data_IF_864693171936
#
_entry.id   IF_864693171936
#
_cell.length_a   1.000
_cell.length_b   1.000
_cell.length_c   1.000
_cell.angle_alpha   90.00
_cell.angle_beta   90.00
_cell.angle_gamma   90.00
#
_symmetry.space_group_name_H-M   'P 1'
#
loop_
_entity.id
_entity.type
_entity.pdbx_description
1 polymer ?
#
# COMPACT_ATOMS: atom_id res chain seq x y z
N UNK A 1 54.05 -22.46 -0.53
CA UNK A 1 52.69 -22.88 -1.33
C UNK A 1 51.99 -22.09 -1.23
N UNK A 2 51.43 -21.03 -2.41
CA UNK A 2 50.53 -20.18 -2.24
C UNK A 2 48.97 -20.42 -2.78
N UNK A 3 48.07 -20.76 -2.35
CA UNK A 3 46.62 -20.73 -2.55
C UNK A 3 45.92 -19.80 -3.12
N UNK A 4 45.79 -19.28 -4.73
CA UNK A 4 45.13 -18.83 -5.46
C UNK A 4 44.00 -18.43 -4.63
N UNK A 5 43.49 -16.80 -4.66
CA UNK A 5 42.45 -16.51 -4.14
C UNK A 5 41.45 -16.46 -5.40
N UNK A 6 40.58 -17.30 -5.57
CA UNK A 6 39.10 -17.30 -6.35
C UNK A 6 38.94 -15.86 -6.18
N UNK A 7 39.03 -14.64 -7.72
CA UNK A 7 37.75 -13.54 -7.54
C UNK A 7 36.46 -14.54 -7.76
N UNK A 8 35.90 -13.97 -6.98
CA UNK A 8 34.53 -13.63 -6.60
C UNK A 8 33.82 -12.50 -7.28
N UNK A 9 33.31 -12.54 -8.74
CA UNK A 9 32.80 -11.96 -8.95
C UNK A 9 30.58 -12.16 -8.37
N UNK A 10 30.93 -11.09 -7.02
CA UNK A 10 30.06 -10.34 -6.56
C UNK A 10 29.62 -9.55 -7.14
N UNK A 11 28.43 -10.26 -8.18
CA UNK A 11 27.03 -9.15 -8.50
C UNK A 11 26.56 -8.49 -7.53
N UNK A 12 27.10 -7.61 -6.90
CA UNK A 12 26.61 -6.30 -6.40
C UNK A 12 25.03 -6.10 -7.28
N UNK A 13 24.25 -6.14 -6.85
CA UNK A 13 22.84 -5.63 -7.29
C UNK A 13 22.89 -4.57 -6.30
N UNK A 14 23.27 -3.44 -7.71
CA UNK A 14 23.25 -2.18 -7.31
C UNK A 14 21.65 -1.41 -6.84
N UNK A 15 21.32 -1.53 -5.33
CA UNK A 15 20.17 -1.35 -4.54
C UNK A 15 19.73 0.18 -4.47
N UNK A 16 20.92 1.17 -4.81
CA UNK A 16 21.17 2.35 -4.85
C UNK A 16 20.57 3.43 -5.68
N UNK A 17 19.73 2.54 -6.79
CA UNK A 17 19.37 3.83 -7.62
C UNK A 17 18.13 3.17 -8.51
N UNK A 18 17.73 2.26 -7.93
CA UNK A 18 16.19 1.57 -8.42
C UNK A 18 15.08 1.60 -7.72
N UNK A 19 14.14 2.60 -7.95
CA UNK A 19 12.75 2.44 -7.17
C UNK A 19 12.22 0.95 -6.93
N UNK A 20 11.27 0.95 -5.61
CA UNK A 20 10.74 -0.70 -5.45
C UNK A 20 9.41 0.57 -4.49
N UNK A 21 8.55 -1.48 -5.00
CA UNK A 21 7.13 -1.22 -3.92
C UNK A 21 7.44 -2.20 -2.76
N UNK A 22 7.07 -1.81 -1.66
CA UNK A 22 6.73 -2.33 -0.49
C UNK A 22 5.83 -2.40 0.05
N UNK A 23 5.15 -3.72 0.19
CA UNK A 23 4.05 -3.90 0.19
C UNK A 23 3.67 -4.16 2.59
N UNK A 24 3.35 -3.31 2.78
CA UNK A 24 3.52 -2.80 4.37
C UNK A 24 2.27 -3.58 4.95
N UNK A 25 0.94 -3.91 4.32
CA UNK A 25 0.54 -4.52 4.75
C UNK A 25 -0.48 -5.07 3.56
N UNK A 26 -1.08 -5.94 3.44
CA UNK A 26 -2.31 -6.76 2.11
C UNK A 26 -3.27 -7.78 3.12
N UNK A 27 -3.91 -7.73 4.18
CA UNK A 27 -4.67 -7.95 4.73
C UNK A 27 -6.01 -7.00 4.48
N UNK A 28 -7.15 -7.93 4.96
CA UNK A 28 -8.47 -7.10 4.35
C UNK A 28 -9.14 -5.60 6.12
N UNK A 29 -9.82 -5.23 6.22
CA UNK A 29 -9.93 -4.46 7.22
C UNK A 29 -10.26 -4.78 8.42
N UNK A 30 -9.67 -6.15 8.69
CA UNK A 30 -9.56 -6.95 10.00
C UNK A 30 -8.35 -7.59 10.22
N UNK A 31 -7.29 -7.31 9.75
CA UNK A 31 -6.28 -7.92 9.18
C UNK A 31 -6.70 -8.88 9.54
N UNK A 32 -5.35 -9.96 9.59
CA UNK A 32 -4.90 -11.39 9.89
C UNK A 32 -3.73 -11.79 10.46
N UNK A 33 -4.58 -12.49 11.90
CA UNK A 33 -5.40 -13.30 11.88
C UNK A 33 -6.41 -12.82 12.54
N UNK A 34 -7.80 -12.97 12.01
CA UNK A 34 -9.10 -12.43 12.40
C UNK A 34 -9.31 -12.98 13.81
N UNK A 35 -9.46 -11.35 14.71
CA UNK A 35 -9.84 -11.62 16.52
C UNK A 35 -10.60 -12.34 16.81
N UNK A 36 -12.12 -12.66 16.06
CA UNK A 36 -12.80 -13.40 16.46
C UNK A 36 -12.79 -14.85 16.46
N UNK A 37 -11.98 -15.26 14.93
CA UNK A 37 -11.79 -16.58 14.77
C UNK A 37 -10.35 -16.95 15.83
N UNK A 38 -10.19 -16.21 16.68
CA UNK A 38 -9.05 -16.58 17.67
C UNK A 38 -9.78 -16.85 18.85
N UNK A 39 -10.45 -15.86 19.57
CA UNK A 39 -11.28 -16.05 20.70
C UNK A 39 -12.57 -16.96 20.62
N UNK A 40 -12.87 -17.52 19.25
CA UNK A 40 -14.26 -18.19 19.18
C UNK A 40 -13.33 -19.21 18.16
N UNK A 41 -12.87 -20.15 18.34
CA UNK A 41 -12.34 -21.10 17.14
C UNK A 41 -13.56 -22.08 16.51
N UNK A 42 -13.49 -21.96 15.65
CA UNK A 42 -14.29 -22.90 14.41
C UNK A 42 -13.31 -24.67 15.49
N UNK A 43 -14.61 -25.47 14.77
CA UNK A 43 -13.96 -26.97 15.42
C UNK A 43 -13.65 -28.06 13.57
N UNK A 44 -12.56 -28.14 13.39
CA UNK A 44 -11.25 -27.59 13.71
C UNK A 44 -11.09 -26.18 13.31
N UNK A 45 -9.98 -25.48 14.16
CA UNK A 45 -9.81 -23.99 14.22
C UNK A 45 -9.44 -23.99 12.62
N UNK A 46 -9.59 -22.83 12.42
CA UNK A 46 -9.28 -21.88 11.28
C UNK A 46 -7.69 -21.89 11.18
N UNK A 47 -6.78 -22.46 9.89
CA UNK A 47 -5.68 -22.90 9.66
C UNK A 47 -4.56 -21.38 9.20
N UNK A 48 -5.58 -20.75 8.64
CA UNK A 48 -4.86 -19.21 8.10
C UNK A 48 -4.41 -18.92 9.62
N UNK A 49 -5.54 -18.35 10.62
CA UNK A 49 -5.13 -17.73 11.84
C UNK A 49 -4.33 -18.63 13.20
N UNK A 50 -4.54 -19.71 12.90
CA UNK A 50 -3.72 -20.21 13.95
C UNK A 50 -2.26 -20.56 13.20
N UNK A 51 -2.00 -20.60 12.36
CA UNK A 51 -0.43 -20.16 11.15
C UNK A 51 0.02 -19.08 11.25
N UNK A 52 -0.96 -18.09 11.80
CA UNK A 52 -0.48 -16.41 11.63
C UNK A 52 0.34 -16.27 12.65
N UNK A 53 0.06 -17.00 14.11
CA UNK A 53 0.45 -16.92 14.90
C UNK A 53 1.40 -17.75 15.64
N UNK A 54 2.03 -18.98 14.64
CA UNK A 54 2.76 -19.97 14.78
C UNK A 54 4.11 -19.73 14.65
N UNK A 55 4.77 -18.56 14.11
CA UNK A 55 5.53 -18.32 13.50
C UNK A 55 6.06 -16.80 13.64
N UNK A 56 7.26 -15.92 13.77
CA UNK A 56 7.50 -14.66 13.61
C UNK A 56 6.43 -13.93 12.32
N UNK A 57 6.13 -13.06 12.08
CA UNK A 57 5.43 -12.88 11.15
C UNK A 57 6.31 -11.93 10.07
N UNK A 58 7.64 -11.97 10.35
CA UNK A 58 8.43 -11.59 9.15
C UNK A 58 9.11 -12.84 8.08
N UNK A 59 8.36 -14.09 8.78
CA UNK A 59 8.49 -15.44 7.95
C UNK A 59 6.74 -15.98 7.86
N UNK A 60 6.31 -14.97 7.70
CA UNK A 60 4.73 -15.52 8.25
C UNK A 60 4.02 -14.61 6.98
N UNK A 61 3.25 -15.12 5.75
CA UNK A 61 2.82 -14.97 4.95
C UNK A 61 1.47 -14.44 4.75
N UNK A 62 0.83 -15.48 6.44
CA UNK A 62 -0.40 -15.40 6.64
C UNK A 62 -0.52 -14.74 7.92
N UNK A 63 0.12 -13.81 8.12
CA UNK A 63 0.30 -12.37 8.99
C UNK A 63 0.02 -11.61 8.25
N UNK A 64 -0.91 -10.43 8.50
CA UNK A 64 -1.62 -9.67 7.46
C UNK A 64 -1.77 -8.53 7.76
N UNK A 65 -1.11 -7.44 7.81
CA UNK A 65 -1.91 -6.30 8.00
C UNK A 65 -2.69 -5.05 6.92
N UNK A 66 -3.49 -4.21 7.90
CA UNK A 66 -4.64 -3.34 6.69
C UNK A 66 -3.68 -3.09 5.74
N UNK A 67 -4.10 -3.27 4.49
CA UNK A 67 -3.17 -3.08 3.09
C UNK A 67 -2.90 -1.35 3.25
N UNK A 68 -1.40 -1.27 2.69
CA UNK A 68 -0.79 -0.18 2.97
C UNK A 68 0.75 -0.98 1.85
N UNK A 69 0.69 0.14 0.69
CA UNK A 69 1.78 0.54 0.08
C UNK A 69 2.79 1.38 -0.04
N UNK A 70 4.34 1.24 0.57
CA UNK A 70 5.25 2.28 0.46
C UNK A 70 5.71 2.08 -1.02
N UNK A 71 6.11 3.41 -1.59
CA UNK A 71 6.51 3.47 -3.07
C UNK A 71 8.09 4.04 -2.59
N UNK A 72 8.99 3.47 -2.90
CA UNK A 72 10.72 3.66 -2.42
C UNK A 72 11.17 4.33 -3.90
N UNK A 73 10.68 5.46 -3.95
CA UNK A 73 10.96 6.07 -5.53
C UNK A 73 12.67 6.94 -5.70
N UNK A 74 12.99 6.20 -6.78
CA UNK A 74 14.55 6.91 -6.80
C UNK A 74 14.38 7.70 -7.76
N UNK A 75 14.61 9.06 -8.09
CA UNK A 75 14.62 9.84 -8.90
C UNK A 75 16.51 9.61 -10.07
N UNK A 76 16.38 10.12 -11.28
CA UNK A 76 17.08 10.13 -11.91
C UNK A 76 18.70 10.28 -11.30
N UNK A 77 18.60 11.30 -10.13
CA UNK A 77 19.61 12.06 -9.58
C UNK A 77 20.07 11.09 -8.36
N UNK A 78 19.50 9.59 -7.97
CA UNK A 78 20.08 8.80 -6.93
C UNK A 78 19.31 8.92 -5.74
N UNK A 79 18.41 10.09 -5.48
CA UNK A 79 17.93 10.58 -4.33
C UNK A 79 16.66 9.81 -4.52
N UNK A 80 16.00 9.20 -3.08
CA UNK A 80 15.11 8.30 -2.39
C UNK A 80 14.25 9.54 -1.92
N UNK A 81 12.80 8.97 -2.57
CA UNK A 81 11.90 9.41 -1.70
C UNK A 81 10.98 8.55 -1.37
N UNK A 82 10.27 8.46 -0.28
CA UNK A 82 8.94 7.08 0.17
C UNK A 82 8.05 8.07 0.77
N UNK A 83 7.21 7.36 -0.26
CA UNK A 83 5.86 7.94 -0.42
C UNK A 83 4.87 6.94 0.07
N UNK A 84 3.96 6.99 0.84
CA UNK A 84 2.59 6.04 1.35
C UNK A 84 1.33 5.72 1.13
N UNK A 85 1.14 4.62 0.58
CA UNK A 85 -0.22 4.98 0.57
C UNK A 85 -0.88 3.80 1.43
N UNK A 86 -2.03 4.76 1.99
CA UNK A 86 -2.36 4.72 3.18
C UNK A 86 -1.85 4.37 4.42
N UNK A 87 -2.52 4.84 5.66
CA UNK A 87 -2.38 4.86 6.84
C UNK A 87 -3.42 3.62 8.28
N UNK A 88 -3.53 2.85 7.50
CA UNK A 88 -4.17 2.28 8.51
C UNK A 88 -4.16 1.88 10.32
N UNK A 89 -5.07 1.36 10.97
CA UNK A 89 -4.87 0.97 12.31
C UNK A 89 -3.46 0.36 12.43
N UNK A 90 -3.10 -0.10 11.50
CA UNK A 90 -2.15 -1.20 11.90
C UNK A 90 -0.75 -0.32 11.38
N UNK A 91 -0.46 0.75 11.55
CA UNK A 91 0.70 1.67 10.57
C UNK A 91 1.49 1.43 11.81
N UNK A 92 1.49 1.24 13.01
CA UNK A 92 2.45 1.09 13.67
C UNK A 92 2.98 0.13 14.06
N UNK A 93 2.49 -1.06 13.41
CA UNK A 93 3.07 -2.40 13.71
C UNK A 93 4.30 -2.24 11.87
N UNK A 94 3.40 -1.55 11.08
CA UNK A 94 4.38 -1.92 9.77
C UNK A 94 5.41 -0.95 9.92
N UNK A 95 5.46 0.27 10.41
CA UNK A 95 6.71 0.70 10.68
C UNK A 95 7.95 -0.01 12.05
N UNK A 96 7.14 -0.64 12.79
CA UNK A 96 8.07 -1.85 13.66
C UNK A 96 8.73 -2.96 12.63
N UNK A 97 8.12 -3.29 12.08
CA UNK A 97 8.30 -4.59 10.90
C UNK A 97 9.10 -3.97 10.04
N UNK A 98 9.04 -3.11 9.10
CA UNK A 98 9.04 -3.13 7.44
C UNK A 98 10.11 -1.72 7.18
N UNK A 99 9.96 -0.83 7.96
CA UNK A 99 10.87 0.71 7.75
C UNK A 99 12.05 -0.10 8.57
N UNK A 100 12.43 -0.71 10.20
CA UNK A 100 13.59 -1.38 10.40
C UNK A 100 13.98 -2.40 9.05
N UNK A 101 13.54 -3.15 8.86
CA UNK A 101 13.61 -4.23 7.82
C UNK A 101 14.33 -3.58 6.69
N UNK A 102 13.54 -2.82 6.12
CA UNK A 102 13.99 -2.42 5.42
C UNK A 102 14.89 -0.78 4.40
N UNK A 103 15.32 -0.74 5.93
CA UNK A 103 16.07 0.40 6.35
C UNK A 103 15.21 2.45 5.72
N UNK A 104 13.99 1.95 6.12
CA UNK A 104 13.35 3.64 5.30
C UNK A 104 13.44 4.00 6.60
N UNK A 105 14.03 5.57 5.80
CA UNK A 105 14.39 6.40 7.26
C UNK A 105 13.49 7.43 6.90
N UNK A 106 12.48 7.63 6.54
CA UNK A 106 11.19 8.93 6.56
C UNK A 106 10.10 8.51 5.80
N UNK A 107 8.98 9.29 5.78
CA UNK A 107 8.03 9.44 5.05
C UNK A 107 7.98 11.17 3.62
N UNK A 108 8.24 11.23 2.86
CA UNK A 108 7.86 12.26 2.42
C UNK A 108 6.50 12.56 2.09
N UNK A 109 5.34 11.91 1.74
CA UNK A 109 4.38 12.42 1.61
C UNK A 109 3.62 10.56 1.77
N UNK A 110 2.00 11.08 1.84
CA UNK A 110 0.96 10.03 1.85
C UNK A 110 0.49 10.27 1.24
N UNK A 111 -0.73 9.17 0.55
CA UNK A 111 -1.80 9.20 -0.16
C UNK A 111 -2.67 8.55 -0.09
N UNK A 112 -4.42 8.68 0.55
CA UNK A 112 -5.25 8.43 0.93
C UNK A 112 -6.20 7.70 -0.06
N UNK A 113 -6.54 6.48 -0.06
CA UNK A 113 -7.30 6.12 -0.96
C UNK A 113 -9.10 6.51 -0.55
N UNK A 114 -9.70 6.54 0.62
CA UNK A 114 -10.56 6.37 1.14
C UNK A 114 -10.70 6.77 2.64
N UNK A 115 -11.22 7.20 3.48
CA UNK A 115 -11.51 7.65 4.72
C UNK A 115 -12.01 6.35 5.62
N UNK A 116 -11.90 5.64 5.15
CA UNK A 116 -11.76 3.69 6.29
C UNK A 116 -11.17 3.77 7.23
N UNK A 117 -11.38 3.03 8.57
CA UNK A 117 -10.84 3.20 9.22
C UNK A 117 -9.49 2.13 9.18
N UNK A 118 -9.70 1.18 8.58
CA UNK A 118 -8.18 0.83 8.20
C UNK A 118 -7.31 1.12 7.08
N UNK A 119 -7.37 2.16 6.38
CA UNK A 119 -7.38 3.58 5.15
C UNK A 119 -6.31 5.18 6.88
N UNK A 120 -7.02 5.22 7.59
CA UNK A 120 -7.15 6.15 8.58
C UNK A 120 -6.56 6.51 9.75
N UNK A 121 -6.74 5.21 10.27
CA UNK A 121 -6.98 5.72 12.16
C UNK A 121 -5.29 5.21 12.18
N UNK A 122 -4.24 5.27 11.66
CA UNK A 122 -2.69 5.35 11.66
C UNK A 122 -2.24 7.10 11.43
N UNK A 123 -3.30 7.84 11.43
CA UNK A 123 -2.92 9.55 11.20
C UNK A 123 -1.80 10.01 12.44
N UNK A 124 -2.76 9.57 13.53
CA UNK A 124 -2.31 10.08 14.89
C UNK A 124 -0.47 9.48 15.05
N UNK A 125 -0.43 8.11 14.63
CA UNK A 125 0.92 7.59 14.51
C UNK A 125 1.92 8.31 14.05
N UNK A 126 1.93 8.84 13.21
CA UNK A 126 2.42 9.61 12.35
C UNK A 126 3.90 10.57 12.62
N UNK A 127 3.42 10.91 13.55
CA UNK A 127 4.04 11.82 14.65
C UNK A 127 4.88 11.32 15.13
N UNK A 128 5.42 10.03 15.18
CA UNK A 128 6.02 8.61 16.04
C UNK A 128 7.53 9.10 14.76
N UNK A 129 7.16 9.08 13.48
CA UNK A 129 8.03 8.96 12.47
C UNK A 129 8.47 10.62 11.45
N UNK A 130 7.80 11.49 12.56
CA UNK A 130 8.09 12.80 12.14
C UNK A 130 9.70 12.96 13.03
N UNK A 131 10.20 14.08 12.13
CA UNK A 131 11.60 15.09 12.86
C UNK A 131 10.88 15.57 14.48
N UNK A 132 11.67 14.93 15.77
CA UNK A 132 11.36 15.28 17.02
C UNK A 132 11.87 17.28 16.81
N UNK A 133 10.63 18.10 17.75
CA UNK A 133 10.68 19.45 17.72
C UNK A 133 10.16 19.65 18.64
N UNK A 134 10.62 20.49 19.77
CA UNK A 134 10.06 20.92 21.05
C UNK A 134 8.98 22.15 20.92
N UNK A 135 9.20 22.76 20.02
CA UNK A 135 8.24 23.89 19.50
C UNK A 135 7.01 23.23 18.37
N UNK A 136 7.36 21.72 18.15
CA UNK A 136 6.71 21.19 17.08
C UNK A 136 6.23 22.30 16.00
N UNK A 137 7.49 22.98 15.58
CA UNK A 137 7.55 23.23 14.34
C UNK A 137 8.89 22.88 13.19
N UNK A 138 8.35 21.59 12.40
CA UNK A 138 9.08 20.69 11.43
C UNK A 138 8.16 21.11 10.75
N UNK A 139 8.65 20.54 8.81
CA UNK A 139 7.95 20.79 7.62
C UNK A 139 6.87 19.82 7.58
N UNK A 140 5.61 20.37 7.37
CA UNK A 140 4.73 19.15 7.59
C UNK A 140 4.56 17.56 6.20
N UNK A 141 4.00 16.79 6.89
CA UNK A 141 4.22 15.78 5.23
C UNK A 141 3.00 16.11 4.79
N UNK A 142 2.86 15.87 3.15
CA UNK A 142 2.14 16.46 2.17
C UNK A 142 1.33 15.04 2.60
N UNK A 143 -0.36 15.00 2.95
CA UNK A 143 -1.49 14.14 2.70
C UNK A 143 -2.26 14.54 1.39
N UNK A 144 -2.70 13.74 0.35
CA UNK A 144 -3.20 13.56 -0.85
C UNK A 144 -4.55 13.10 -0.57
N UNK A 145 -5.69 13.69 -0.47
CA UNK A 145 -6.96 12.90 -0.26
C UNK A 145 -8.11 13.90 -1.25
N UNK A 146 -9.36 12.91 -1.26
CA UNK A 146 -9.86 13.26 -2.21
C UNK A 146 -11.07 14.48 -1.09
N UNK A 147 -11.80 15.17 -1.84
CA UNK A 147 -12.60 16.25 -0.90
C UNK A 147 -13.53 15.43 -0.29
N UNK A 148 -14.37 14.21 -0.57
CA UNK A 148 -15.25 13.53 0.18
C UNK A 148 -14.23 12.90 1.38
N UNK A 149 -12.98 12.60 1.77
CA UNK A 149 -11.92 12.21 2.39
C UNK A 149 -11.68 13.09 3.22
N UNK A 150 -11.37 14.55 2.95
CA UNK A 150 -10.96 15.40 3.83
C UNK A 150 -11.93 15.57 4.67
N UNK A 151 -13.30 16.02 4.42
CA UNK A 151 -14.47 16.36 4.87
C UNK A 151 -15.15 15.26 6.25
N UNK A 152 -14.53 13.80 6.01
CA UNK A 152 -14.77 13.34 6.80
C UNK A 152 -13.32 12.85 7.96
N UNK A 153 -12.22 13.29 7.43
CA UNK A 153 -11.37 13.35 8.25
C UNK A 153 -10.67 15.03 8.91
N UNK A 154 -11.60 15.73 8.86
CA UNK A 154 -11.83 17.20 9.89
C UNK A 154 -12.87 16.22 11.06
N UNK A 155 -13.95 15.86 10.47
CA UNK A 155 -14.39 14.77 11.41
C UNK A 155 -14.20 14.07 12.95
N UNK A 156 -13.29 13.12 12.02
CA UNK A 156 -12.40 12.18 12.77
C UNK A 156 -11.25 12.54 13.42
N UNK A 157 -10.73 13.22 13.07
CA UNK A 157 -9.48 14.06 13.76
C UNK A 157 -8.85 15.31 14.01
N UNK A 158 -10.14 16.21 14.36
CA UNK A 158 -10.42 18.00 14.11
C UNK A 158 -8.79 18.57 14.65
N UNK A 159 -7.99 17.80 15.71
CA UNK A 159 -7.16 18.20 16.32
C UNK A 159 -5.62 17.74 15.13
N UNK A 160 -5.91 16.89 14.05
CA UNK A 160 -4.89 17.37 13.31
C UNK A 160 -5.08 18.09 11.70
N UNK A 161 -5.97 18.63 11.82
CA UNK A 161 -6.63 19.88 11.04
C UNK A 161 -6.49 20.99 11.10
N UNK A 162 -7.02 21.19 12.14
CA UNK A 162 -6.84 22.68 13.18
C UNK A 162 -5.68 22.84 13.99
N UNK A 163 -4.87 23.84 13.19
CA UNK A 163 -3.70 23.82 13.82
C UNK A 163 -3.83 25.48 14.88
N UNK A 164 -5.06 26.30 14.40
CA UNK A 164 -4.89 27.29 15.50
C UNK A 164 -5.30 26.76 17.28
N UNK A 165 -4.12 26.75 17.41
CA UNK A 165 -4.10 26.88 19.08
C UNK A 165 -5.11 28.14 19.54
N UNK A 166 -5.53 28.09 20.36
CA UNK A 166 -6.63 29.10 21.26
C UNK A 166 -5.47 29.72 21.87
N UNK A 167 -5.67 30.82 22.64
CA UNK A 167 -5.05 31.78 23.29
C UNK A 167 -4.73 31.14 24.85
N UNK A 168 -3.81 30.54 25.38
CA UNK A 168 -3.50 29.97 26.48
C UNK A 168 -3.19 28.62 26.65
N UNK A 169 -3.38 27.82 25.31
CA UNK A 169 -3.08 26.29 25.09
C UNK A 169 -1.65 26.39 24.66
N UNK A 170 -1.42 25.37 26.05
CA UNK A 170 0.30 24.69 25.87
C UNK A 170 0.25 24.26 24.19
N UNK A 171 1.10 24.10 24.17
CA UNK A 171 1.76 23.31 22.31
C UNK A 171 1.53 21.61 22.70
N UNK A 172 0.59 21.04 22.24
CA UNK A 172 0.95 19.77 22.22
C UNK A 172 1.67 19.35 20.90
N UNK A 173 2.58 18.21 21.03
CA UNK A 173 3.29 17.56 20.02
C UNK A 173 2.10 16.87 19.13
N UNK A 174 1.83 17.07 18.21
CA UNK A 174 0.64 16.85 17.14
C UNK A 174 1.37 16.31 15.80
N UNK A 175 1.15 15.27 14.84
CA UNK A 175 1.59 15.12 13.69
C UNK A 175 1.46 16.52 12.65
N UNK A 176 2.32 17.07 12.19
CA UNK A 176 2.22 18.15 11.22
C UNK A 176 1.71 17.39 9.78
N UNK A 177 0.37 17.69 9.58
CA UNK A 177 0.17 17.64 8.53
C UNK A 177 -0.38 18.61 7.57
N UNK A 178 0.10 18.76 5.98
CA UNK A 178 -0.35 19.57 5.22
C UNK A 178 -1.53 18.61 4.24
N UNK A 179 -3.13 18.83 4.12
CA UNK A 179 -3.69 18.42 3.74
C UNK A 179 -4.30 19.08 1.93
N UNK A 180 -3.79 18.27 1.01
CA UNK A 180 -3.91 18.61 -0.33
C UNK A 180 -5.18 17.85 -0.94
N UNK A 181 -6.14 18.11 -1.35
CA UNK A 181 -7.68 17.81 -2.23
C UNK A 181 -7.09 17.76 -3.46
N UNK A 182 -7.37 16.07 -3.94
CA UNK A 182 -7.18 15.61 -5.34
C UNK A 182 -8.40 15.41 -6.11
N UNK A 183 -8.77 15.60 -7.27
CA UNK A 183 -9.79 15.42 -8.11
C UNK A 183 -10.41 13.40 -8.49
N UNK A 184 -10.98 12.98 -8.07
CA UNK A 184 -11.46 11.77 -8.29
C UNK A 184 -12.22 11.57 -9.65
N UNK A 185 -11.31 12.05 -10.63
CA UNK A 185 -11.09 11.61 -12.03
C UNK A 185 -10.14 10.97 -12.62
N UNK A 186 -10.11 10.65 -13.85
CA UNK A 186 -8.32 9.88 -14.36
C UNK A 186 -8.00 10.99 -15.35
N UNK A 187 -8.60 12.44 -15.30
CA UNK A 187 -8.33 13.39 -16.10
C UNK A 187 -6.91 14.18 -15.57
N UNK A 188 -7.69 14.68 -14.30
CA UNK A 188 -6.54 15.43 -13.57
C UNK A 188 -5.40 14.79 -12.65
N UNK A 189 -3.99 14.98 -13.03
CA UNK A 189 -3.14 14.09 -12.43
C UNK A 189 -2.63 14.97 -11.53
N UNK A 190 -1.77 14.86 -10.35
CA UNK A 190 -1.33 15.34 -9.33
C UNK A 190 0.19 14.70 -9.09
N UNK A 191 0.81 15.71 -8.81
CA UNK A 191 2.54 15.17 -8.20
C UNK A 191 2.72 15.36 -7.01
N UNK A 192 3.29 14.45 -5.98
CA UNK A 192 3.90 14.41 -5.00
C UNK A 192 5.69 13.22 -4.57
N UNK A 193 5.99 14.07 -3.88
CA UNK A 193 7.11 14.11 -4.00
C UNK A 193 8.49 13.19 -5.67
N UNK A 194 7.85 14.27 -6.06
CA UNK A 194 8.35 13.91 -7.58
C UNK A 194 7.81 12.56 -8.74
N UNK A 195 6.66 11.86 -8.21
CA UNK A 195 5.88 10.79 -9.15
C UNK A 195 4.84 11.42 -9.36
N UNK A 196 4.10 11.25 -10.45
CA UNK A 196 3.26 11.76 -10.83
C UNK A 196 2.06 10.35 -10.66
N UNK A 197 0.88 10.78 -9.95
CA UNK A 197 0.08 9.92 -10.15
C UNK A 197 -1.49 10.45 -10.82
N UNK A 198 -2.14 9.28 -11.72
CA UNK A 198 -3.59 9.25 -11.65
C UNK A 198 -4.47 8.67 -11.41
N UNK A 199 -5.25 9.37 -10.15
CA UNK A 199 -6.38 8.93 -9.65
C UNK A 199 -7.27 7.64 -10.45
N UNK A 200 -7.65 7.22 -9.51
CA UNK A 200 -8.65 5.75 -10.23
C UNK A 200 -10.24 5.50 -9.49
N UNK A 201 -11.29 6.22 -9.61
CA UNK A 201 -12.20 6.13 -8.95
C UNK A 201 -12.63 4.47 -9.44
N UNK A 202 -13.05 3.89 -8.54
CA UNK A 202 -13.62 2.85 -8.26
C UNK A 202 -15.01 2.40 -6.99
N UNK A 203 -15.92 1.49 -7.56
CA UNK A 203 -16.52 1.31 -6.79
C UNK A 203 -16.21 0.30 -5.42
N UNK A 204 -16.62 0.91 -4.23
CA UNK A 204 -16.27 0.41 -3.31
C UNK A 204 -17.90 -0.01 -2.47
N UNK A 205 -18.63 -1.09 -2.76
CA UNK A 205 -19.36 -1.57 -2.67
C UNK A 205 -20.66 -0.93 -3.56
N UNK A 206 -21.97 -0.79 -3.43
CA UNK A 206 -22.47 -0.66 -4.31
C UNK A 206 -22.74 1.32 -4.86
N UNK A 207 -22.50 2.21 -3.42
CA UNK A 207 -23.19 3.17 -3.42
C UNK A 207 -21.73 4.33 -3.24
N UNK A 208 -20.32 3.76 -2.79
CA UNK A 208 -19.32 4.21 -2.47
C UNK A 208 -18.33 4.39 -2.88
N UNK A 209 -17.55 5.37 -3.52
CA UNK A 209 -16.44 5.89 -4.39
C UNK A 209 -14.96 5.57 -3.56
N UNK A 210 -14.05 4.80 -4.09
CA UNK A 210 -12.63 4.91 -3.25
C UNK A 210 -12.31 4.99 -4.74
N UNK A 211 -10.37 5.62 -4.17
CA UNK A 211 -9.65 5.83 -5.00
C UNK A 211 -8.51 4.47 -5.48
N UNK A 212 -8.06 4.06 -6.51
CA UNK A 212 -7.11 3.53 -6.92
C UNK A 212 -6.04 4.54 -7.29
N UNK A 213 -4.77 3.95 -7.72
CA UNK A 213 -4.11 5.07 -8.82
C UNK A 213 -2.90 4.58 -9.45
N UNK A 214 -3.17 5.30 -10.34
CA UNK A 214 -1.52 4.60 -11.78
C UNK A 214 -0.87 5.85 -11.55
N UNK A 215 0.42 4.92 -12.02
CA UNK A 215 1.76 5.91 -11.62
C UNK A 215 3.20 5.44 -12.66
N UNK A 216 4.24 5.55 -12.88
CA UNK A 216 5.34 4.90 -13.30
C UNK A 216 4.96 5.35 -15.00
N UNK A 217 6.25 6.28 -15.40
CA UNK A 217 6.35 6.66 -17.05
C UNK A 217 6.86 5.15 -17.63
N UNK A 218 8.30 4.53 -16.75
CA UNK A 218 8.97 3.42 -17.50
C UNK A 218 8.26 2.12 -17.43
N UNK A 219 7.80 2.00 -16.58
CA UNK A 219 6.50 0.63 -15.31
C UNK A 219 5.48 1.08 -14.93
N UNK A 220 4.29 0.95 -16.07
CA UNK A 220 2.95 1.30 -15.63
C UNK A 220 2.23 0.49 -14.67
N UNK A 221 1.79 1.09 -13.38
CA UNK A 221 1.63 0.49 -12.12
C UNK A 221 0.43 1.07 -11.92
N UNK A 222 -0.60 0.00 -11.63
CA UNK A 222 -1.90 0.45 -11.32
C UNK A 222 -2.21 0.09 -9.70
N UNK A 223 -2.08 0.63 -8.71
CA UNK A 223 -2.77 0.04 -7.05
C UNK A 223 -4.32 0.71 -6.74
N UNK A 224 -5.09 -0.67 -6.85
CA UNK A 224 -6.52 -0.39 -6.29
C UNK A 224 -6.63 -1.34 -5.51
N UNK A 225 -7.21 -0.78 -4.22
CA UNK A 225 -7.77 -1.27 -2.89
C UNK A 225 -8.87 -1.45 -3.14
N UNK A 226 -9.31 -2.30 -2.13
CA UNK A 226 -11.01 -1.70 -1.39
C UNK A 226 -12.06 -1.70 -2.80
N UNK A 227 -11.52 -3.07 -3.78
CA UNK A 227 -12.98 -2.30 -4.94
C UNK A 227 -13.79 -3.53 -5.29
N UNK A 228 -15.08 -2.72 -5.45
CA UNK A 228 -16.10 -4.08 -5.34
C UNK A 228 -16.46 -4.12 -7.40
N UNK A 229 -15.80 -2.72 -7.82
CA UNK A 229 -16.92 -2.51 -9.71
C UNK A 229 -15.56 -1.75 -10.01
N UNK A 230 -14.99 -1.98 -11.55
CA UNK A 230 -14.23 -0.58 -12.12
C UNK A 230 -15.37 0.46 -12.69
N UNK A 231 -14.94 1.61 -12.31
CA UNK A 231 -16.13 2.13 -13.38
C UNK A 231 -15.82 2.30 -14.85
N UNK A 232 -16.29 2.56 -16.07
CA UNK A 232 -15.49 2.21 -17.44
C UNK A 232 -15.07 3.40 -17.44
N UNK A 233 -14.85 4.39 -17.54
CA UNK A 233 -13.50 5.72 -17.35
C UNK A 233 -12.09 4.70 -16.67
N UNK A 234 -12.05 4.37 -15.38
CA UNK A 234 -10.72 3.14 -14.91
C UNK A 234 -10.36 2.56 -15.79
N UNK A 235 -11.66 1.24 -15.86
CA UNK A 235 -11.34 -0.32 -16.84
C UNK A 235 -10.45 0.60 -18.30
N UNK A 236 -11.23 1.75 -18.89
CA UNK A 236 -10.50 1.94 -20.28
C UNK A 236 -8.74 2.49 -19.90
N UNK A 237 -8.59 3.49 -19.09
CA UNK A 237 -7.49 3.74 -18.53
C UNK A 237 -6.28 2.54 -17.83
N UNK A 238 -6.79 1.40 -17.34
CA UNK A 238 -5.83 0.48 -16.86
C UNK A 238 -5.66 -1.00 -17.76
N UNK A 239 -7.12 -0.94 -18.51
CA UNK A 239 -6.66 -2.19 -19.59
C UNK A 239 -5.88 -1.79 -20.91
N UNK A 240 -5.04 -3.31 -21.36
CA UNK A 240 -4.44 -3.77 -22.29
C UNK A 240 -5.24 -2.63 -23.65
N UNK A 241 -6.58 -2.85 -24.00
CA UNK A 241 -7.06 -2.60 -25.08
C UNK A 241 -7.64 -1.20 -25.11
N UNK A 242 -7.43 0.01 -23.98
CA UNK A 242 -7.95 1.15 -23.35
C UNK A 242 -6.45 1.48 -23.83
N UNK A 243 -5.87 2.17 -22.25
CA UNK A 243 -4.78 3.26 -22.89
C UNK A 243 -3.74 2.67 -22.08
N UNK A 244 -3.61 1.60 -22.50
CA UNK A 244 -2.03 0.92 -22.35
C UNK A 244 -2.15 -0.22 -21.97
N UNK A 245 -1.46 -1.32 -21.50
CA UNK A 245 -0.94 -2.28 -21.05
C UNK A 245 -0.16 -2.28 -19.69
N UNK A 246 -0.67 -2.21 -18.52
CA UNK A 246 0.39 -2.50 -17.09
C UNK A 246 1.55 -3.04 -17.12
N UNK A 247 2.51 -3.19 -16.80
CA UNK A 247 3.38 -3.61 -16.12
C UNK A 247 3.12 -4.31 -15.06
N UNK A 248 2.36 -3.98 -13.89
CA UNK A 248 2.15 -4.64 -12.82
C UNK A 248 0.67 -3.76 -12.12
N UNK A 249 -0.38 -4.44 -12.01
CA UNK A 249 -1.56 -4.55 -11.49
C UNK A 249 -1.89 -5.00 -9.65
N UNK A 250 -1.69 -4.24 -9.20
CA UNK A 250 -2.07 -4.52 -7.76
C UNK A 250 -3.53 -4.44 -6.91
N UNK A 251 -4.03 -5.60 -7.11
CA UNK A 251 -6.08 -5.49 -6.39
C UNK A 251 -5.91 -6.13 -5.88
N UNK A 252 -7.37 -5.54 -5.03
CA UNK A 252 -7.84 -5.99 -3.63
C UNK A 252 -8.54 -7.80 -4.41
N UNK A 253 -8.43 -8.23 -3.58
CA UNK A 253 -9.36 -10.02 -3.40
C UNK A 253 -10.48 -10.01 -3.32
N UNK A 254 -11.52 -9.22 -4.28
CA UNK A 254 -12.81 -9.42 -4.31
C UNK A 254 -13.89 -10.79 -4.85
N UNK A 255 -14.92 -10.64 -5.19
CA UNK A 255 -16.01 -11.32 -5.89
C UNK A 255 -15.27 -11.00 -7.52
N UNK A 256 -14.92 -11.72 -8.33
CA UNK A 256 -14.40 -11.83 -9.51
C UNK A 256 -12.87 -11.32 -10.20
N UNK A 257 -12.40 -11.38 -9.20
CA UNK A 257 -11.09 -10.54 -8.88
C UNK A 257 -10.23 -11.30 -10.35
N UNK A 258 -10.39 -12.72 -10.89
CA UNK A 258 -9.47 -13.39 -11.67
C UNK A 258 -9.87 -12.83 -12.75
N UNK A 259 -11.90 -12.67 -13.36
CA UNK A 259 -12.15 -12.05 -14.11
C UNK A 259 -11.60 -10.58 -14.73
N UNK A 260 -11.94 -10.04 -13.83
CA UNK A 260 -11.58 -8.29 -14.03
C UNK A 260 -9.53 -8.15 -14.61
N UNK A 261 -9.15 -9.48 -13.84
CA UNK A 261 -7.52 -9.48 -14.55
C UNK A 261 -7.65 -10.26 -15.97
N UNK A 262 -7.99 -10.99 -16.32
CA UNK A 262 -8.51 -11.17 -17.36
C UNK A 262 -8.64 -10.51 -18.87
N UNK A 263 -9.66 -9.02 -18.33
CA UNK A 263 -10.01 -8.04 -19.05
C UNK A 263 -9.24 -7.27 -19.21
N UNK A 264 -8.55 -6.57 -18.44
CA UNK A 264 -7.39 -5.98 -17.72
C UNK A 264 -6.35 -5.87 -19.12
N UNK A 265 -5.77 -7.24 -18.60
CA UNK A 265 -4.88 -8.03 -19.17
C UNK A 265 -3.50 -7.72 -19.14
N UNK A 266 -3.01 -7.70 -17.51
CA UNK A 266 -1.53 -6.70 -17.08
C UNK A 266 -0.33 -7.70 -17.63
N UNK A 267 0.53 -7.64 -17.47
CA UNK A 267 1.88 -8.15 -17.49
C UNK A 267 2.04 -9.06 -16.49
N UNK A 268 1.92 -8.66 -15.44
CA UNK A 268 1.43 -9.30 -13.61
C UNK A 268 0.70 -8.61 -13.14
N UNK A 269 0.03 -9.30 -11.98
CA UNK A 269 -0.95 -9.16 -10.68
C UNK A 269 -0.14 -9.58 -9.32
N UNK A 270 -0.41 -8.48 -8.27
CA UNK A 270 -0.17 -9.19 -6.89
C UNK A 270 -1.48 -8.65 -6.32
N UNK A 271 -2.04 -9.78 -5.76
CA UNK A 271 -3.36 -9.71 -4.91
C UNK A 271 -3.04 -8.81 -3.37
N UNK A 272 -3.72 -8.17 -2.88
CA UNK A 272 -3.75 -7.59 -1.78
C UNK A 272 -5.46 -7.85 -1.32
N UNK A 273 -5.33 -7.43 0.26
CA UNK A 273 -7.20 -7.21 0.89
C UNK A 273 -7.40 -8.80 1.48
N UNK A 274 -6.46 -9.57 1.22
CA UNK A 274 -6.92 -10.96 1.59
C UNK A 274 -7.38 -11.04 2.81
N UNK A 275 -8.43 -12.09 2.86
CA UNK A 275 -9.00 -11.98 4.32
C UNK A 275 -8.59 -13.36 5.21
N UNK A 276 -8.61 -14.01 6.36
CA UNK A 276 -8.35 -15.03 6.74
C UNK A 276 -8.93 -16.26 6.14
N UNK A 277 -9.60 -16.30 4.84
CA UNK A 277 -9.91 -17.41 4.11
C UNK A 277 -9.13 -17.83 3.28
N UNK A 278 -8.10 -16.74 2.85
CA UNK A 278 -6.86 -17.17 1.62
C UNK A 278 -5.62 -17.58 2.60
N UNK A 279 -5.05 -18.88 2.50
CA UNK A 279 -4.49 -19.43 2.56
C UNK A 279 -3.28 -19.22 1.63
N UNK A 280 -1.76 -18.84 1.82
CA UNK A 280 -0.72 -18.10 0.88
C UNK A 280 -0.67 -19.06 0.13
N UNK A 281 -0.09 -19.94 1.22
CA UNK A 281 0.47 -20.84 0.12
C UNK A 281 -0.19 -21.54 -0.61
N UNK A 282 -1.46 -22.56 -0.30
CA UNK A 282 -2.88 -23.07 -1.06
C UNK A 282 -3.16 -21.58 -1.69
N UNK A 283 -3.25 -21.36 -1.49
CA UNK A 283 -4.43 -20.07 -3.07
C UNK A 283 -3.15 -19.61 -3.87
N UNK A 284 -1.96 -19.60 -3.31
CA UNK A 284 -0.66 -19.71 -4.63
C UNK A 284 -0.47 -20.75 -5.79
N UNK A 285 -0.80 -21.70 -4.95
CA UNK A 285 -0.70 -23.18 -5.81
C UNK A 285 -1.79 -23.17 -6.83
N UNK A 286 -2.72 -22.45 -6.40
CA UNK A 286 -4.07 -22.45 -7.89
C UNK A 286 -3.71 -21.27 -8.52
N UNK A 287 -3.10 -20.02 -8.00
CA UNK A 287 -2.64 -18.91 -8.85
C UNK A 287 -1.90 -19.17 -9.85
N UNK A 288 -1.19 -20.38 -9.06
CA UNK A 288 -0.17 -20.86 -10.52
C UNK A 288 -0.89 -21.38 -11.15
N UNK A 289 -1.55 -22.39 -11.05
CA UNK A 289 -2.03 -23.55 -11.95
C UNK A 289 -2.54 -22.52 -13.16
N UNK A 290 -3.74 -21.48 -12.46
CA UNK A 290 -4.29 -20.04 -13.37
C UNK A 290 -3.62 -19.42 -14.00
N UNK A 291 -2.18 -18.55 -13.64
CA UNK A 291 -0.87 -18.24 -14.27
C UNK A 291 -0.79 -18.64 -15.55
N UNK A 292 -0.39 -20.14 -15.42
CA UNK A 292 -0.22 -21.04 -16.92
C UNK A 292 -1.11 -21.25 -17.91
N UNK A 293 -2.49 -21.32 -17.25
CA UNK A 293 -3.29 -21.43 -18.19
C UNK A 293 -4.11 -20.20 -18.97
N UNK A 294 -3.61 -18.86 -17.97
CA UNK A 294 -4.10 -17.86 -19.20
C UNK A 294 -2.63 -16.80 -19.43
N UNK A 295 -1.64 -17.33 -19.34
CA UNK A 295 -0.61 -16.52 -19.62
C UNK A 295 -0.72 -15.02 -18.75
N UNK A 296 -0.90 -14.89 -17.70
CA UNK A 296 -0.87 -13.59 -16.81
C UNK A 296 -0.12 -14.08 -15.33
N UNK A 297 1.32 -13.97 -14.86
CA UNK A 297 1.15 -14.48 -13.41
C UNK A 297 0.61 -14.05 -12.75
N UNK A 298 0.55 -14.32 -12.17
CA UNK A 298 -0.65 -13.47 -10.75
C UNK A 298 -0.61 -14.27 -9.61
N UNK A 299 -0.12 -13.96 -8.06
CA UNK A 299 0.19 -14.09 -6.59
C UNK A 299 -0.48 -13.27 -5.77
N UNK A 300 -0.74 -13.95 -4.53
CA UNK A 300 -1.05 -13.53 -3.58
C UNK A 300 0.43 -12.55 -3.37
N UNK A 301 0.40 -11.09 -2.85
CA UNK A 301 1.51 -10.20 -1.95
C UNK A 301 1.26 -10.58 -0.50
N UNK A 302 2.02 -10.73 0.18
CA UNK A 302 2.31 -10.76 1.69
C UNK A 302 3.02 -9.59 2.53
N UNK A 303 2.88 -8.72 3.36
CA UNK A 303 3.50 -8.29 4.19
C UNK A 303 5.49 -8.26 3.72
N UNK A 304 5.58 -7.18 4.17
CA UNK A 304 7.17 -7.42 3.63
C UNK A 304 7.90 -7.61 2.20
N UNK A 305 6.73 -8.15 1.20
CA UNK A 305 7.50 -8.45 -0.09
C UNK A 305 7.77 -6.68 -0.44
N UNK A 306 9.07 -7.14 -1.42
CA UNK A 306 9.95 -5.55 -2.07
C UNK A 306 9.95 -6.45 -3.53
N UNK A 307 9.16 -5.13 -4.20
CA UNK A 307 9.14 -5.76 -5.94
C UNK A 307 10.59 -4.51 -6.53
N UNK A 308 11.26 -4.71 -6.91
CA UNK A 308 12.56 -3.81 -7.78
C UNK A 308 11.03 -3.68 -8.74
N UNK A 309 11.22 -2.16 -9.23
CA UNK A 309 10.70 -1.65 -10.35
C UNK A 309 11.26 -0.19 -11.09
N UNK A 310 11.44 0.16 -12.33
CA UNK A 310 11.33 1.55 -12.64
C UNK A 310 10.42 2.01 -12.93
N UNK A 311 9.95 3.33 -12.59
CA UNK A 311 8.78 3.84 -12.44
C UNK A 311 9.02 5.33 -12.70
#
# INVERSE_FOLDING_TARGET
>A
MEIPRENGNSYEIDHDHHSSLIFLGTGCSSAVPNCMCLIQPSNPPCAVCSQSLSIPPELNPNYRCNTSLLIDYCNGDGEHKYILIDVGKTFREQVLRWFTHHKIPRVNSIILTHEHADAVLGLDDIRAIQPFSPTNDIAPTSIYLSQYAMESIEVKFPYLVQKKLKEGQEVRRVAQLEWKTIKEDCEETFVTSGLQFIPLPVMHGEDYVSLGFLFGEKSRVAYISDVSRFLPSTEHVISKSGAGQLDLLILDTLYRTLEAIKRICPKQALLVGMTHEFDHHKDNEFLAEWSRREGIPVQLAHDGLRVPIQL
#
